data_IF_578120336025
#
_entry.id   IF_578120336025
#
_cell.length_a   1.000
_cell.length_b   1.000
_cell.length_c   1.000
_cell.angle_alpha   90.00
_cell.angle_beta   90.00
_cell.angle_gamma   90.00
#
_symmetry.space_group_name_H-M   'P 1'
#
loop_
_entity.id
_entity.type
_entity.pdbx_description
1 polymer ?
#
# COMPACT_ATOMS: atom_id res chain seq x y z
N UNK A 1 -20.12 18.21 8.32
CA UNK A 1 -20.84 17.56 7.13
C UNK A 1 -19.93 16.21 6.82
N UNK A 2 -18.44 16.27 6.48
CA UNK A 2 -17.34 15.28 6.28
C UNK A 2 -17.29 14.38 7.43
N UNK A 3 -17.61 14.41 8.49
CA UNK A 3 -17.39 13.72 9.53
C UNK A 3 -18.43 12.25 9.61
N UNK A 4 -19.85 12.73 9.11
CA UNK A 4 -21.10 12.00 8.41
C UNK A 4 -20.76 11.16 7.34
N UNK A 5 -19.41 11.34 6.16
CA UNK A 5 -19.29 10.53 5.07
C UNK A 5 -17.69 9.66 5.28
N UNK A 6 -17.41 9.63 6.24
CA UNK A 6 -16.20 8.78 6.96
C UNK A 6 -17.29 7.75 7.62
N UNK A 7 -18.11 8.14 8.37
CA UNK A 7 -19.07 7.05 9.44
C UNK A 7 -19.77 6.44 7.96
N UNK A 8 -20.48 6.93 6.81
CA UNK A 8 -21.33 6.60 5.68
C UNK A 8 -20.18 5.66 5.04
N UNK A 9 -18.69 5.83 4.81
CA UNK A 9 -17.81 4.65 4.60
C UNK A 9 -17.73 3.28 5.19
N UNK A 10 -17.96 3.47 6.65
CA UNK A 10 -17.88 2.41 7.25
C UNK A 10 -18.78 1.75 7.34
N UNK A 11 -20.13 2.22 7.31
CA UNK A 11 -21.68 1.79 7.77
C UNK A 11 -21.99 1.23 6.29
N UNK A 12 -21.55 1.45 4.91
CA UNK A 12 -21.48 1.07 3.45
C UNK A 12 -20.57 -0.40 3.27
N UNK A 13 -20.00 -0.89 4.18
CA UNK A 13 -19.16 -1.73 3.96
C UNK A 13 -19.95 -3.25 4.32
N UNK A 14 -21.21 -2.44 5.29
CA UNK A 14 -22.34 -3.81 5.75
C UNK A 14 -23.55 -3.89 4.81
N UNK A 15 -23.47 -2.65 3.92
CA UNK A 15 -24.43 -2.62 3.09
C UNK A 15 -24.18 -2.91 1.59
N UNK A 16 -22.91 -2.90 1.35
CA UNK A 16 -22.62 -3.75 0.12
C UNK A 16 -22.40 -5.70 0.53
N UNK A 17 -22.37 -6.10 1.12
CA UNK A 17 -22.95 -7.25 0.92
C UNK A 17 -24.35 -8.07 0.87
N UNK A 18 -25.10 -7.02 0.52
CA UNK A 18 -26.78 -7.28 -0.51
C UNK A 18 -26.04 -6.73 -1.92
N UNK A 19 -25.84 -6.01 -2.33
CA UNK A 19 -25.78 -5.29 -3.63
C UNK A 19 -24.74 -6.10 -4.59
N UNK A 20 -23.68 -6.82 -3.76
CA UNK A 20 -22.28 -7.17 -4.74
C UNK A 20 -22.98 -9.15 -4.36
N UNK A 21 -23.81 -9.58 -3.83
CA UNK A 21 -23.86 -10.70 -3.34
C UNK A 21 -25.34 -11.34 -4.52
N UNK A 22 -26.03 -10.51 -4.78
CA UNK A 22 -26.66 -10.74 -5.96
C UNK A 22 -26.27 -10.42 -7.43
N UNK A 23 -26.27 -11.31 -8.04
CA UNK A 23 -25.89 -11.73 -9.43
C UNK A 23 -25.58 -10.34 -10.11
N UNK A 24 -24.14 -10.03 -10.57
CA UNK A 24 -23.25 -9.53 -11.38
C UNK A 24 -22.00 -10.43 -12.09
N UNK A 25 -22.36 -11.52 -12.49
CA UNK A 25 -21.24 -12.30 -13.42
C UNK A 25 -20.57 -11.23 -14.28
N UNK A 26 -20.05 -10.39 -13.84
CA UNK A 26 -19.68 -9.15 -15.09
C UNK A 26 -18.92 -9.48 -15.89
N UNK A 27 -19.48 -9.68 -17.08
CA UNK A 27 -18.07 -9.96 -17.92
C UNK A 27 -17.06 -9.01 -18.50
N UNK A 28 -16.15 -9.27 -17.83
CA UNK A 28 -14.97 -7.73 -18.21
C UNK A 28 -14.51 -8.29 -20.45
N UNK A 29 -15.53 -9.08 -20.85
CA UNK A 29 -15.40 -9.39 -22.19
C UNK A 29 -15.78 -8.01 -23.00
N UNK A 30 -16.22 -6.83 -22.32
CA UNK A 30 -17.34 -5.82 -23.53
C UNK A 30 -15.87 -4.57 -23.03
N UNK A 31 -15.13 -4.57 -22.25
CA UNK A 31 -14.47 -3.19 -21.92
C UNK A 31 -14.45 -2.05 -20.99
N UNK A 32 -14.23 -2.56 -19.76
CA UNK A 32 -14.42 -1.59 -18.71
C UNK A 32 -16.15 -2.39 -18.21
N UNK A 33 -16.07 -2.24 -16.35
CA UNK A 33 -17.03 -2.17 -15.53
C UNK A 33 -17.54 -0.18 -15.60
N UNK A 34 -18.26 -0.23 -16.27
CA UNK A 34 -19.01 1.36 -16.57
C UNK A 34 -19.37 1.89 -15.01
N UNK A 35 -19.37 1.50 -14.23
CA UNK A 35 -19.67 2.22 -12.82
C UNK A 35 -17.95 2.40 -12.24
N UNK A 36 -17.04 1.79 -12.25
CA UNK A 36 -15.97 1.48 -11.77
C UNK A 36 -15.42 2.66 -12.83
N UNK A 37 -15.00 3.07 -13.73
CA UNK A 37 -14.74 3.79 -14.71
C UNK A 37 -15.56 4.98 -14.55
N UNK A 38 -16.51 5.38 -14.07
CA UNK A 38 -17.12 6.30 -13.72
C UNK A 38 -17.01 7.05 -12.45
N UNK A 39 -16.70 6.42 -11.71
CA UNK A 39 -16.01 6.23 -10.36
C UNK A 39 -14.76 6.81 -10.38
N UNK A 40 -13.31 6.40 -10.81
CA UNK A 40 -12.36 6.54 -11.20
C UNK A 40 -12.31 8.10 -11.96
N UNK A 41 -13.23 8.13 -13.12
CA UNK A 41 -13.18 9.44 -13.56
C UNK A 41 -13.64 10.66 -12.71
N UNK A 42 -14.31 10.77 -12.33
CA UNK A 42 -15.18 11.27 -11.03
C UNK A 42 -13.70 11.80 -10.19
N UNK A 43 -13.48 11.01 -9.60
CA UNK A 43 -12.44 11.04 -8.49
C UNK A 43 -11.37 11.66 -9.31
N UNK A 44 -10.84 11.80 -10.08
CA UNK A 44 -9.82 12.34 -10.95
C UNK A 44 -10.16 13.97 -11.49
N UNK A 45 -11.34 14.13 -11.81
CA UNK A 45 -12.14 15.35 -11.87
C UNK A 45 -12.23 15.86 -10.72
N UNK A 46 -12.62 15.60 -9.60
CA UNK A 46 -12.35 15.62 -8.29
C UNK A 46 -10.70 15.99 -7.82
N UNK A 47 -9.88 15.86 -7.96
CA UNK A 47 -8.31 16.11 -7.37
C UNK A 47 -8.02 16.89 -8.65
N UNK A 48 -8.36 16.84 -9.89
CA UNK A 48 -8.02 18.10 -11.01
C UNK A 48 -8.80 19.66 -10.42
N UNK A 49 -9.65 19.72 -9.93
CA UNK A 49 -10.59 20.39 -9.40
C UNK A 49 -10.07 21.79 -8.76
N UNK A 50 -9.13 20.49 -7.20
CA UNK A 50 -8.50 21.66 -6.61
C UNK A 50 -7.96 23.00 -6.55
N UNK A 51 -8.42 24.10 -6.31
CA UNK A 51 -7.90 25.40 -6.90
C UNK A 51 -6.59 25.51 -6.51
N UNK A 52 -5.73 26.29 -7.49
CA UNK A 52 -4.49 26.65 -7.03
C UNK A 52 -4.09 26.88 -5.33
N UNK A 53 -5.02 27.88 -4.79
CA UNK A 53 -4.57 28.14 -3.59
C UNK A 53 -4.95 27.24 -2.61
N UNK A 54 -5.45 25.79 -2.97
CA UNK A 54 -5.39 24.35 -2.18
C UNK A 54 -4.53 23.88 -2.26
N UNK A 55 -3.85 23.70 -3.57
CA UNK A 55 -3.16 22.73 -3.87
C UNK A 55 -1.62 22.50 -3.37
N UNK A 56 -1.35 21.36 -2.50
CA UNK A 56 -0.26 21.29 -2.07
C UNK A 56 0.97 21.73 -2.45
N UNK A 57 1.62 22.86 -1.45
CA UNK A 57 2.80 23.97 -1.51
C UNK A 57 3.49 23.96 -0.74
N UNK A 58 4.57 24.74 -0.64
CA UNK A 58 4.86 25.82 0.60
C UNK A 58 4.70 26.54 0.81
N UNK A 59 4.47 27.84 0.07
CA UNK A 59 3.46 28.85 0.14
C UNK A 59 1.98 28.63 0.68
N UNK A 60 1.36 27.81 0.30
CA UNK A 60 0.09 27.45 0.90
C UNK A 60 0.05 26.18 2.05
N UNK A 61 0.73 25.98 2.44
CA UNK A 61 1.70 24.91 3.95
C UNK A 61 1.48 26.20 4.51
N UNK A 62 2.32 27.17 4.83
CA UNK A 62 2.68 28.20 5.53
C UNK A 62 1.21 29.09 5.89
N UNK A 63 0.89 29.41 4.79
CA UNK A 63 -0.91 30.40 4.64
C UNK A 63 -1.38 29.80 5.71
N UNK A 64 -1.75 28.46 5.42
CA UNK A 64 -2.96 27.61 6.51
C UNK A 64 -2.47 27.46 7.49
N UNK A 65 -1.37 27.52 7.97
CA UNK A 65 -0.72 27.71 9.25
C UNK A 65 -0.89 28.76 10.04
N UNK A 66 -0.33 29.77 9.38
CA UNK A 66 -0.91 31.09 9.69
C UNK A 66 -2.60 31.46 9.99
N UNK A 67 -2.95 30.68 9.26
CA UNK A 67 -4.36 30.61 9.91
C UNK A 67 -5.00 29.37 10.63
N UNK A 68 -4.17 28.54 11.20
CA UNK A 68 -4.89 27.63 12.24
C UNK A 68 -5.47 26.96 10.90
N UNK A 69 -5.43 26.86 10.30
CA UNK A 69 -6.22 25.89 9.13
C UNK A 69 -4.95 24.42 8.41
N UNK A 70 -4.32 24.02 9.11
CA UNK A 70 -3.12 23.37 8.59
C UNK A 70 -3.67 21.57 8.26
N UNK A 71 -4.43 21.42 9.47
CA UNK A 71 -5.44 20.00 9.69
C UNK A 71 -6.54 20.12 8.56
N UNK A 72 -7.00 20.99 8.23
CA UNK A 72 -7.85 21.12 7.26
C UNK A 72 -7.72 20.63 5.95
N UNK A 73 -6.81 22.13 5.68
CA UNK A 73 -5.58 21.55 4.66
C UNK A 73 -5.09 20.47 4.47
N UNK A 74 -4.25 19.62 5.11
CA UNK A 74 -3.43 18.58 4.57
C UNK A 74 -4.63 17.54 4.66
N UNK A 75 -5.92 17.65 5.58
CA UNK A 75 -7.26 16.08 5.74
C UNK A 75 -7.70 16.38 4.11
N UNK A 76 -7.92 17.46 3.48
CA UNK A 76 -8.40 17.35 2.03
C UNK A 76 -7.64 16.41 0.99
N UNK A 77 -6.38 16.71 1.16
CA UNK A 77 -5.46 16.11 0.62
C UNK A 77 -5.64 14.10 0.79
N UNK A 78 -5.28 13.74 1.72
CA UNK A 78 -5.34 12.87 2.41
C UNK A 78 -6.81 12.32 2.28
N UNK A 79 -8.01 12.80 2.44
CA UNK A 79 -9.08 11.72 1.85
C UNK A 79 -9.83 11.82 0.40
N UNK A 80 -8.91 12.74 -0.71
CA UNK A 80 -9.41 12.45 -1.71
C UNK A 80 -8.07 11.58 -2.28
N UNK A 81 -7.19 11.60 -1.10
CA UNK A 81 -6.03 9.48 -1.82
C UNK A 81 -6.94 8.79 -0.97
N UNK A 82 -7.23 8.78 -0.33
CA UNK A 82 -8.12 7.50 0.81
C UNK A 82 -8.64 7.25 -0.29
N UNK A 83 -9.81 8.37 -0.70
CA UNK A 83 -10.58 7.94 -1.95
C UNK A 83 -10.45 6.60 -3.11
N UNK A 84 -9.31 6.93 -3.71
CA UNK A 84 -8.29 6.45 -4.83
C UNK A 84 -8.33 4.91 -3.90
N UNK A 85 -7.76 4.57 -2.52
CA UNK A 85 -7.52 3.72 -1.79
C UNK A 85 -8.76 2.38 -1.93
N UNK A 86 -9.87 3.58 -1.40
CA UNK A 86 -11.57 2.75 -1.65
C UNK A 86 -11.93 2.69 -2.49
N UNK A 87 -11.60 3.16 -3.69
CA UNK A 87 -11.68 2.18 -5.15
C UNK A 87 -11.29 1.07 -5.41
N UNK A 88 -10.02 1.16 -5.16
CA UNK A 88 -9.27 0.04 -6.02
C UNK A 88 -8.69 -0.77 -5.27
N UNK A 89 -8.91 -0.76 -3.87
CA UNK A 89 -8.58 -2.00 -2.64
C UNK A 89 -9.44 -3.33 -3.41
N UNK A 90 -10.06 -2.86 -4.34
CA UNK A 90 -10.81 -4.70 -4.41
C UNK A 90 -10.18 -5.29 -5.29
N UNK A 91 -8.73 -5.02 -6.42
CA UNK A 91 -7.98 -5.90 -6.68
C UNK A 91 -6.88 -6.21 -6.28
N UNK A 92 -6.78 -5.79 -4.81
CA UNK A 92 -5.60 -6.05 -4.02
C UNK A 92 -6.04 -6.75 -2.85
N UNK A 93 -5.45 -7.91 -2.50
CA UNK A 93 -5.26 -8.85 -1.84
C UNK A 93 -5.74 -8.21 0.01
N UNK A 94 -6.39 -9.21 0.50
CA UNK A 94 -6.43 -8.42 2.23
C UNK A 94 -6.92 -7.38 2.41
N UNK A 95 -7.24 -6.50 1.39
CA UNK A 95 -7.59 -5.00 1.64
C UNK A 95 -9.29 -4.71 1.63
N UNK A 96 -10.11 -5.78 1.49
CA UNK A 96 -11.64 -5.65 1.53
C UNK A 96 -11.92 -6.69 2.85
N UNK A 97 -12.89 -6.66 3.62
CA UNK A 97 -13.39 -7.32 4.89
C UNK A 97 -14.76 -7.56 4.24
N UNK A 98 -14.91 -8.94 4.14
CA UNK A 98 -14.26 -10.00 4.47
C UNK A 98 -13.40 -10.48 3.02
N UNK A 99 -12.10 -10.51 3.03
CA UNK A 99 -11.45 -11.09 2.40
C UNK A 99 -11.66 -11.73 0.85
N UNK A 100 -12.89 -12.84 0.46
CA UNK A 100 -13.85 -13.20 -0.04
C UNK A 100 -14.46 -12.32 -0.73
N UNK A 101 -15.06 -11.30 -0.08
CA UNK A 101 -15.78 -10.52 -0.95
C UNK A 101 -15.60 -10.42 -2.67
N UNK A 102 -14.23 -9.98 -2.94
CA UNK A 102 -13.57 -9.40 -4.08
C UNK A 102 -12.95 -10.64 -4.55
N UNK A 103 -12.45 -12.04 -4.17
CA UNK A 103 -12.07 -12.74 -4.37
C UNK A 103 -12.27 -12.96 -6.23
N UNK A 104 -13.21 -13.28 -6.96
CA UNK A 104 -14.14 -13.36 -8.18
C UNK A 104 -12.91 -12.27 -8.79
N UNK A 105 -13.01 -11.09 -8.71
CA UNK A 105 -12.55 -10.01 -9.17
C UNK A 105 -10.97 -9.93 -9.14
N UNK A 106 -10.21 -10.28 -8.03
CA UNK A 106 -8.97 -10.82 -8.16
C UNK A 106 -8.40 -12.28 -8.89
N UNK A 107 -9.48 -12.78 -9.31
CA UNK A 107 -9.30 -13.95 -9.95
C UNK A 107 -9.56 -14.01 -11.66
N UNK A 108 -10.55 -13.00 -12.08
CA UNK A 108 -10.96 -12.87 -13.48
C UNK A 108 -10.89 -11.40 -13.92
N UNK A 109 -10.49 -10.86 -13.29
CA UNK A 109 -10.35 -8.98 -14.16
C UNK A 109 -8.82 -9.13 -14.57
N UNK A 110 -8.79 -8.36 -15.65
CA UNK A 110 -7.73 -8.19 -16.51
C UNK A 110 -6.47 -8.01 -16.23
N UNK A 111 -5.78 -8.31 -15.81
CA UNK A 111 -4.26 -8.53 -15.66
C UNK A 111 -3.52 -7.14 -14.97
N UNK A 112 -3.77 -5.86 -15.85
CA UNK A 112 -3.35 -4.52 -16.10
C UNK A 112 -4.25 -3.88 -14.84
N UNK A 113 -5.35 -4.47 -14.98
CA UNK A 113 -6.83 -3.46 -13.75
C UNK A 113 -5.93 -3.71 -12.24
N UNK A 114 -5.76 -5.69 -12.63
CA UNK A 114 -5.03 -5.80 -10.82
C UNK A 114 -3.70 -4.93 -10.20
N UNK A 115 -2.70 -4.75 -11.99
CA UNK A 115 -1.62 -4.30 -11.90
C UNK A 115 -2.05 -2.21 -11.50
N UNK A 116 -2.89 -2.03 -11.78
CA UNK A 116 -3.10 -0.41 -11.78
C UNK A 116 -3.75 -0.61 -10.41
N UNK A 117 -4.53 -1.31 -9.64
CA UNK A 117 -4.99 -1.12 -8.58
C UNK A 117 -3.89 -1.58 -7.41
N UNK A 118 -2.87 -1.88 -7.54
CA UNK A 118 -1.98 -2.34 -6.72
C UNK A 118 -0.67 -0.98 -6.52
N UNK A 119 -0.95 -0.03 -7.77
CA UNK A 119 -0.15 0.51 -7.67
C UNK A 119 -0.85 2.00 -7.30
N UNK A 120 -2.20 2.13 -7.63
CA UNK A 120 -3.08 3.39 -7.08
C UNK A 120 -2.66 3.12 -5.43
N UNK A 121 -3.32 2.07 -5.28
CA UNK A 121 -3.05 1.82 -3.80
C UNK A 121 -1.92 1.69 -2.78
N UNK A 122 -0.74 1.68 -3.57
CA UNK A 122 0.36 1.58 -2.87
C UNK A 122 0.94 3.35 -3.32
N UNK A 123 0.91 3.76 -4.34
CA UNK A 123 1.03 5.47 -5.18
C UNK A 123 0.73 5.91 -3.76
N UNK A 124 -0.77 6.48 -3.44
CA UNK A 124 -1.77 7.18 -2.31
C UNK A 124 -1.59 6.18 -1.24
N UNK A 125 -1.45 5.23 -0.51
CA UNK A 125 -0.85 5.34 0.60
C UNK A 125 0.70 5.84 0.81
N UNK A 126 1.75 6.09 0.30
CA UNK A 126 2.64 6.94 0.45
C UNK A 126 2.92 8.36 0.49
N UNK A 127 1.57 8.55 -0.47
CA UNK A 127 1.39 10.26 -0.47
C UNK A 127 0.58 10.33 0.70
N UNK A 128 -0.17 9.66 1.32
CA UNK A 128 -0.68 10.08 2.38
C UNK A 128 0.63 10.31 3.61
N UNK A 129 1.14 8.62 3.84
CA UNK A 129 2.39 8.92 4.66
C UNK A 129 3.59 10.22 4.20
N UNK A 130 3.59 10.64 3.75
CA UNK A 130 4.15 12.20 3.31
C UNK A 130 3.49 12.90 3.46
N UNK A 131 2.18 13.34 3.22
CA UNK A 131 1.57 14.39 3.76
C UNK A 131 1.06 13.94 5.56
N UNK A 132 0.90 12.98 6.19
CA UNK A 132 1.34 12.71 7.27
C UNK A 132 2.55 13.15 8.12
N UNK A 133 3.46 12.90 7.21
CA UNK A 133 5.14 13.47 7.74
C UNK A 133 5.26 14.42 8.13
N UNK A 134 4.75 15.62 7.07
CA UNK A 134 4.86 16.77 6.51
C UNK A 134 3.98 17.45 7.32
N UNK A 135 2.93 16.88 7.68
CA UNK A 135 1.78 18.28 9.21
C UNK A 135 2.67 17.69 10.65
N UNK A 136 3.45 16.44 10.42
CA UNK A 136 4.15 16.40 11.89
C UNK A 136 5.40 17.05 11.87
N UNK A 137 5.65 17.23 10.89
CA UNK A 137 7.08 18.01 11.14
C UNK A 137 6.80 19.20 11.07
N UNK A 138 5.66 19.97 10.55
CA UNK A 138 5.12 21.40 10.24
C UNK A 138 4.54 21.87 11.70
N UNK A 139 3.71 21.43 12.06
CA UNK A 139 2.98 21.64 13.79
C UNK A 139 2.20 20.38 13.98
N UNK A 140 3.01 19.50 14.91
CA UNK A 140 2.36 18.48 15.49
C UNK A 140 1.14 18.67 15.80
N UNK A 141 0.92 19.97 16.89
CA UNK A 141 -0.20 19.53 17.50
C UNK A 141 -1.63 19.72 16.37
N UNK A 142 -1.49 20.31 15.46
CA UNK A 142 -2.22 20.20 14.04
C UNK A 142 -2.75 18.73 13.77
N UNK A 143 -1.97 17.57 13.83
CA UNK A 143 -2.47 16.47 13.58
C UNK A 143 -3.11 15.80 14.53
N UNK A 144 -3.51 16.05 16.01
CA UNK A 144 -4.12 15.90 16.95
C UNK A 144 -5.95 15.84 16.88
N UNK A 145 -6.17 15.00 15.86
CA UNK A 145 -7.52 14.42 15.24
C UNK A 145 -7.73 13.07 15.01
N UNK A 146 -8.82 12.54 15.33
CA UNK A 146 -9.49 11.26 15.23
C UNK A 146 -9.28 10.54 13.19
N UNK A 147 -9.55 11.62 12.29
CA UNK A 147 -8.94 11.32 11.43
C UNK A 147 -7.63 10.80 11.13
N UNK A 148 -6.81 11.90 11.49
CA UNK A 148 -5.00 11.75 10.87
C UNK A 148 -4.97 9.87 11.69
N UNK A 149 -5.32 9.65 13.04
CA UNK A 149 -5.32 8.49 13.93
C UNK A 149 -5.59 7.37 12.91
N UNK A 150 -6.71 7.47 12.49
CA UNK A 150 -7.26 5.99 11.04
C UNK A 150 -6.36 6.21 9.67
N UNK A 151 -6.22 7.91 9.55
CA UNK A 151 -5.14 7.32 7.78
C UNK A 151 -3.79 7.06 8.41
N UNK A 152 -3.44 7.21 9.29
CA UNK A 152 -1.91 6.62 9.43
C UNK A 152 -2.35 5.06 9.83
N UNK A 153 -2.93 4.59 10.16
CA UNK A 153 -3.10 3.51 10.31
C UNK A 153 -3.43 2.38 9.00
N UNK A 154 -4.72 2.78 8.06
CA UNK A 154 -5.56 2.52 7.24
C UNK A 154 -4.30 3.06 6.00
N UNK A 155 -3.54 3.54 5.60
CA UNK A 155 -2.08 3.61 4.86
C UNK A 155 -1.01 2.72 5.23
N UNK A 156 -0.57 2.30 6.60
CA UNK A 156 -0.01 1.21 6.67
C UNK A 156 -0.47 -0.01 6.02
N UNK A 157 -1.39 -0.29 7.02
CA UNK A 157 -2.07 -1.95 6.05
C UNK A 157 -2.30 -1.78 4.65
N UNK A 158 -2.48 -0.76 3.95
CA UNK A 158 -2.85 -0.58 2.51
C UNK A 158 -1.46 -1.24 1.47
N UNK A 159 -0.45 -0.17 2.20
CA UNK A 159 0.97 -0.35 1.54
C UNK A 159 1.43 -1.90 1.86
N UNK A 160 1.39 -2.06 2.99
CA UNK A 160 1.85 -3.33 3.59
C UNK A 160 1.20 -4.51 2.62
N UNK A 161 -0.02 -4.29 2.64
CA UNK A 161 -0.68 -5.86 1.89
C UNK A 161 -0.52 -5.09 0.33
N UNK A 162 -0.59 -4.35 -0.21
CA UNK A 162 -0.14 -3.62 -1.37
C UNK A 162 1.47 -4.60 -2.06
N UNK A 163 2.39 -4.13 -1.28
CA UNK A 163 3.56 -5.04 -1.54
C UNK A 163 3.34 -6.39 -1.34
N UNK A 164 3.34 -7.14 -0.17
CA UNK A 164 3.22 -8.38 -0.20
C UNK A 164 2.45 -9.37 -1.28
N UNK A 165 1.04 -8.49 -1.75
CA UNK A 165 0.36 -9.47 -2.36
C UNK A 165 1.11 -9.17 -3.83
N UNK A 166 1.95 -7.84 -4.17
CA UNK A 166 2.14 -8.04 -5.09
C UNK A 166 3.22 -9.07 -5.91
N UNK A 167 3.22 -9.45 -7.31
CA UNK A 167 3.08 -10.83 -7.87
C UNK A 167 4.28 -10.66 -9.21
N UNK A 168 4.50 -9.49 -9.72
CA UNK A 168 5.10 -9.47 -10.69
C UNK A 168 6.19 -8.87 -10.46
N UNK A 169 7.43 -9.02 -11.34
CA UNK A 169 8.68 -8.67 -11.42
C UNK A 169 9.75 -7.82 -11.27
N UNK A 170 8.69 -6.36 -12.15
CA UNK A 170 8.79 -5.49 -11.48
C UNK A 170 8.77 -4.50 -10.40
N UNK A 171 9.37 -3.92 -9.88
CA UNK A 171 8.96 -3.13 -8.57
C UNK A 171 7.65 -2.24 -8.68
N UNK A 172 6.93 -2.27 -7.69
CA UNK A 172 5.71 -1.77 -7.92
C UNK A 172 5.63 -0.36 -7.71
N UNK A 173 6.41 0.27 -7.15
CA UNK A 173 6.88 2.14 -7.28
C UNK A 173 8.65 2.16 -8.08
N UNK A 174 8.32 2.10 -9.04
CA UNK A 174 9.99 2.36 -9.41
C UNK A 174 10.85 3.43 -8.73
N UNK A 175 10.28 4.39 -8.16
CA UNK A 175 10.53 5.80 -7.72
C UNK A 175 10.97 5.32 -6.08
N UNK A 176 10.39 4.43 -5.88
CA UNK A 176 10.18 4.13 -4.03
C UNK A 176 11.26 3.36 -3.93
N UNK A 177 12.22 3.38 -3.02
CA UNK A 177 13.12 2.39 -2.43
C UNK A 177 12.39 1.37 -1.04
N UNK A 178 12.62 0.20 -1.18
CA UNK A 178 12.54 -0.23 0.32
C UNK A 178 12.44 0.06 1.59
N UNK A 179 13.37 1.05 1.56
CA UNK A 179 13.33 1.64 2.67
C UNK A 179 12.69 3.08 2.61
N UNK A 180 12.46 3.62 1.79
CA UNK A 180 11.37 4.51 1.74
C UNK A 180 10.14 4.57 2.18
N UNK A 181 9.76 2.99 1.96
CA UNK A 181 8.58 2.54 2.50
C UNK A 181 8.56 2.00 3.99
N UNK A 182 9.86 1.58 4.09
CA UNK A 182 10.15 1.54 5.58
C UNK A 182 10.06 2.69 6.75
N UNK A 183 10.72 3.63 5.93
CA UNK A 183 10.55 5.00 6.93
C UNK A 183 9.00 5.60 6.90
N UNK A 184 8.32 5.33 5.74
CA UNK A 184 6.91 5.96 5.82
C UNK A 184 6.41 4.46 6.82
N UNK A 185 6.33 3.98 7.14
CA UNK A 185 5.77 2.90 8.14
C UNK A 185 6.35 3.10 9.68
N UNK A 186 7.92 3.42 9.96
CA UNK A 186 8.11 3.66 11.29
C UNK A 186 7.42 5.12 11.52
N UNK A 187 7.60 6.16 10.56
CA UNK A 187 6.92 7.46 10.77
C UNK A 187 5.70 7.41 11.05
N UNK A 188 4.66 6.46 10.47
CA UNK A 188 3.39 6.24 11.06
C UNK A 188 3.34 5.75 12.30
N UNK A 189 3.83 4.75 12.86
CA UNK A 189 3.69 4.59 14.02
C UNK A 189 4.35 5.38 14.95
N UNK A 190 4.86 6.22 15.06
CA UNK A 190 5.86 7.11 15.72
C UNK A 190 4.62 8.39 16.00
N UNK A 191 3.92 8.65 14.86
CA UNK A 191 2.92 9.61 14.84
C UNK A 191 1.34 8.96 15.41
N UNK A 192 1.38 7.39 15.42
CA UNK A 192 -0.07 7.17 16.19
C UNK A 192 0.79 6.96 17.77
N UNK A 193 1.74 6.83 18.26
CA UNK A 193 2.62 6.69 19.75
C UNK A 193 2.27 8.15 20.13
N UNK A 194 2.50 9.56 18.93
CA UNK A 194 2.17 10.56 19.84
C UNK A 194 0.14 10.70 20.21
N UNK A 195 -0.21 10.33 18.92
CA UNK A 195 -1.59 10.82 19.38
C UNK A 195 -2.41 9.84 20.43
N UNK A 196 -1.72 8.34 20.53
CA UNK A 196 -2.57 7.88 21.74
C UNK A 196 -2.56 8.27 22.93
N UNK A 197 -1.94 9.49 23.64
CA UNK A 197 -1.63 10.47 24.67
C UNK A 197 -2.56 11.30 24.52
N UNK A 198 -3.46 11.85 23.21
CA UNK A 198 -4.39 12.50 22.89
C UNK A 198 -5.81 12.07 22.92
N UNK A 199 -5.82 10.45 22.36
CA UNK A 199 -7.09 10.37 21.27
C UNK A 199 -6.71 8.48 21.70
N UNK A 200 -7.89 7.76 22.49
CA UNK A 200 -7.86 6.60 22.22
C UNK A 200 -7.45 5.65 20.74
N UNK A 201 -6.01 5.89 20.63
CA UNK A 201 -5.37 5.23 20.07
C UNK A 201 -4.71 3.97 19.62
N UNK A 202 -5.21 3.33 20.76
CA UNK A 202 -4.01 2.05 21.26
C UNK A 202 -4.29 0.79 19.96
N UNK A 203 -6.04 0.26 19.47
CA UNK A 203 -5.84 -0.51 18.49
C UNK A 203 -5.39 -0.32 17.16
N UNK A 204 -5.51 1.05 16.74
CA UNK A 204 -4.71 2.12 15.42
C UNK A 204 -3.48 1.45 15.85
N UNK A 205 -2.89 2.41 16.88
CA UNK A 205 -0.99 1.77 17.32
C UNK A 205 -0.93 0.36 16.67
N UNK A 206 -1.37 -0.88 17.12
CA UNK A 206 -1.12 -2.03 17.34
C UNK A 206 -1.23 -2.39 16.47
N UNK A 207 -2.37 -2.09 15.41
CA UNK A 207 -2.61 -2.13 13.88
C UNK A 207 -1.58 -1.78 12.98
N UNK A 208 -0.91 -0.29 13.58
CA UNK A 208 0.17 0.29 12.41
C UNK A 208 1.49 -1.01 12.77
N UNK A 209 1.76 -0.68 13.67
CA UNK A 209 2.71 -2.03 14.20
C UNK A 209 2.91 -3.47 13.73
N UNK A 210 2.04 -4.19 13.40
CA UNK A 210 1.51 -5.41 13.16
C UNK A 210 2.13 -5.08 11.55
N UNK A 211 1.08 -3.71 11.02
CA UNK A 211 1.94 -3.55 9.46
C UNK A 211 3.23 -3.33 9.02
N UNK A 212 3.99 -2.86 10.11
CA UNK A 212 5.35 -2.94 10.14
C UNK A 212 6.31 -3.79 9.96
N UNK A 213 5.50 -4.89 11.31
CA UNK A 213 6.01 -6.12 11.50
C UNK A 213 6.13 -7.18 9.93
N UNK A 214 5.24 -7.28 9.59
CA UNK A 214 4.89 -7.64 8.58
C UNK A 214 5.37 -7.07 7.49
N UNK A 215 5.72 -6.14 7.47
CA UNK A 215 6.85 -5.61 6.14
C UNK A 215 8.48 -5.76 6.23
N UNK A 216 8.95 -5.67 8.01
CA UNK A 216 10.11 -6.28 8.39
C UNK A 216 10.39 -8.11 7.77
N UNK A 217 9.59 -8.94 8.45
CA UNK A 217 9.58 -10.08 8.05
C UNK A 217 9.31 -10.12 6.68
N UNK A 218 8.52 -9.66 5.61
CA UNK A 218 8.52 -10.21 3.93
C UNK A 218 10.01 -9.53 3.11
N UNK A 219 10.26 -8.21 4.43
CA UNK A 219 11.14 -7.43 3.41
C UNK A 219 12.66 -7.44 3.90
N UNK A 220 13.11 -8.36 4.95
CA UNK A 220 14.37 -8.47 5.37
C UNK A 220 15.35 -8.42 4.48
N UNK A 221 16.84 -7.69 5.15
CA UNK A 221 18.13 -7.78 4.35
C UNK A 221 18.55 -9.19 3.93
N UNK A 222 18.23 -9.92 4.89
CA UNK A 222 19.13 -11.35 4.94
C UNK A 222 18.28 -12.08 3.34
N UNK A 223 16.97 -11.59 3.12
CA UNK A 223 16.28 -11.96 1.77
C UNK A 223 16.53 -11.47 0.75
N UNK A 224 17.09 -10.01 0.86
CA UNK A 224 17.53 -9.82 -0.34
C UNK A 224 18.89 -9.95 -0.99
N UNK A 225 19.61 -10.52 -0.08
CA UNK A 225 20.96 -11.30 -0.57
C UNK A 225 20.54 -12.61 -1.17
N UNK A 226 20.26 -12.92 -2.87
CA UNK A 226 20.43 -13.91 -3.41
C UNK A 226 21.56 -14.20 -4.35
N UNK A 227 22.89 -14.55 -4.42
CA UNK A 227 23.98 -14.35 -5.33
C UNK A 227 23.53 -14.89 -6.36
N UNK A 228 23.56 -14.20 -7.50
CA UNK A 228 23.63 -14.72 -9.49
C UNK A 228 25.22 -15.12 -9.14
N UNK A 229 24.86 -16.24 -9.54
CA UNK A 229 26.61 -16.72 -10.88
C UNK A 229 27.53 -17.26 -9.51
N UNK A 230 27.30 -19.28 -9.72
CA UNK A 230 28.51 -19.23 -10.58
C UNK A 230 27.55 -20.52 -11.79
N UNK A 231 27.72 -20.42 -12.94
CA UNK A 231 27.93 -21.51 -14.01
C UNK A 231 28.87 -22.94 -14.31
N UNK A 232 28.59 -23.48 -15.10
CA UNK A 232 29.65 -24.34 -15.42
C UNK A 232 30.48 -24.80 -14.19
N UNK A 233 30.44 -26.79 -14.11
CA UNK A 233 30.11 -27.97 -15.00
C UNK A 233 31.09 -28.81 -14.91
N UNK A 234 30.34 -30.32 -14.90
CA UNK A 234 31.11 -31.10 -15.01
C UNK A 234 30.09 -32.49 -14.76
N UNK A 235 30.31 -32.86 -15.81
CA UNK A 235 29.58 -34.27 -16.58
C UNK A 235 30.47 -35.18 -15.87
N UNK A 236 30.18 -36.06 -14.85
CA UNK A 236 30.41 -37.29 -14.38
C UNK A 236 30.02 -38.34 -14.86
N UNK A 237 30.59 -38.74 -16.50
CA UNK A 237 30.91 -39.96 -16.67
C UNK A 237 31.53 -41.22 -16.30
N UNK A 238 31.07 -42.12 -16.00
CA UNK A 238 31.84 -43.10 -15.43
C UNK A 238 33.11 -43.77 -16.15
N UNK A 239 34.27 -44.05 -15.22
CA UNK A 239 34.50 -45.49 -15.93
C UNK A 239 36.47 -45.77 -15.20
N UNK A 240 35.96 -46.81 -14.48
CA UNK A 240 37.40 -47.53 -14.14
C UNK A 240 38.19 -47.20 -12.89
N UNK A 241 37.83 -48.38 -11.87
CA UNK A 241 38.93 -49.03 -11.02
C UNK A 241 39.73 -49.89 -11.85
N UNK A 242 40.99 -49.51 -11.65
CA UNK A 242 42.04 -50.37 -11.97
C UNK A 242 43.13 -49.92 -10.83
N UNK A 243 43.02 -50.94 -9.84
CA UNK A 243 44.19 -51.21 -8.43
C UNK A 243 45.61 -52.03 -9.43
N UNK A 244 46.81 -51.39 -9.38
CA UNK A 244 47.81 -51.98 -9.82
C UNK A 244 48.88 -51.97 -9.26
N UNK A 245 49.41 -52.24 -7.86
CA UNK A 245 50.65 -52.24 -6.98
C UNK A 245 51.79 -52.47 -7.64
N UNK A 246 52.88 -51.48 -7.69
CA UNK A 246 54.23 -51.55 -7.80
C UNK A 246 54.77 -53.21 -8.21
N UNK A 247 55.53 -53.37 -8.89
CA UNK A 247 57.12 -53.53 -8.46
C UNK A 247 57.89 -54.02 -9.57
N UNK A 248 59.24 -53.56 -10.25
CA UNK A 248 60.05 -54.69 -10.65
C UNK A 248 61.02 -53.55 -11.50
N UNK A 249 61.96 -53.26 -11.36
CA UNK A 249 63.53 -53.35 -11.90
C UNK A 249 63.53 -52.74 -12.82
N UNK A 250 65.21 -52.24 -12.69
CA UNK A 250 66.84 -51.67 -13.99
C UNK A 250 66.27 -53.11 -14.61
N UNK A 251 67.09 -53.00 -15.77
CA UNK A 251 67.63 -51.85 -16.46
C UNK A 251 67.28 -51.78 -17.55
#
# INVERSE_FOLDING_TARGET
>A
MIARHSQVLQLNIEHDYDIMGRKTQTSWASGENPQFSILDRGLRELEDSIPDNFKMSAENTYLFKSCARLNLYFGLHILIAQSFNDLYRIGVSQLVFPYHATKWIRENAPREFIKDAHRMCASKAVYIGSLLKDIWHCDKSSIVDVPYVQHAQVCSSVLVSSLISWKEPEPLLPEVSYQDYRETLESNVRILAYLKKYIKADLYYESANQALKRFNEAFSPTMMVQPQHHRHGSWTATTQVNSGSSNLTLV
#
